data_IF_838962065662
#
_entry.id   IF_838962065662
#
_cell.length_a   1.000
_cell.length_b   1.000
_cell.length_c   1.000
_cell.angle_alpha   90.00
_cell.angle_beta   90.00
_cell.angle_gamma   90.00
#
_symmetry.space_group_name_H-M   'P 1'
#
loop_
_entity.id
_entity.type
_entity.pdbx_description
1 polymer ?
#
# COMPACT_ATOMS: atom_id res chain seq x y z
N UNK A 1 7.89 7.89 -12.99
CA UNK A 1 7.53 6.94 -13.36
C UNK A 1 5.56 7.29 -11.98
N UNK A 2 4.74 6.72 -12.59
CA UNK A 2 3.61 6.83 -12.43
C UNK A 2 2.79 5.41 -12.38
N UNK A 3 2.39 4.89 -11.07
CA UNK A 3 1.94 3.93 -10.84
C UNK A 3 0.02 3.92 -10.38
N UNK A 4 -0.70 3.20 -11.08
CA UNK A 4 -2.08 3.17 -10.28
C UNK A 4 -1.60 2.26 -9.03
N UNK A 5 -2.88 3.21 -7.91
CA UNK A 5 -2.90 2.11 -6.49
C UNK A 5 -3.88 2.78 -6.96
N UNK A 6 -4.40 1.33 -5.74
CA UNK A 6 -5.89 1.26 -5.65
C UNK A 6 -5.62 1.19 -4.19
N UNK A 7 -6.86 1.68 -3.38
CA UNK A 7 -7.13 1.71 -2.14
C UNK A 7 -8.21 0.91 -1.95
N UNK A 8 -8.75 0.13 -1.05
CA UNK A 8 -10.00 0.27 -0.56
C UNK A 8 -9.60 0.19 0.70
N UNK A 9 -10.84 0.54 1.15
CA UNK A 9 -11.57 1.30 2.92
C UNK A 9 -11.99 -0.08 3.40
N UNK A 10 -11.31 -1.07 4.31
CA UNK A 10 -11.86 -1.76 5.22
C UNK A 10 -13.00 -1.41 6.25
N UNK A 11 -13.36 -2.24 7.04
CA UNK A 11 -14.38 -1.56 8.80
C UNK A 11 -13.73 -0.45 9.48
N UNK A 12 -12.45 -0.76 9.81
CA UNK A 12 -11.15 -0.41 10.37
C UNK A 12 -10.22 0.14 10.00
N UNK A 13 -9.65 -0.24 8.46
CA UNK A 13 -8.34 0.15 8.17
C UNK A 13 -8.45 0.21 6.72
N UNK A 14 -7.12 0.55 6.31
CA UNK A 14 -7.50 1.03 4.73
C UNK A 14 -5.78 0.11 3.98
N UNK A 15 -6.31 -0.75 3.09
CA UNK A 15 -5.87 -1.87 1.96
C UNK A 15 -5.20 -0.97 0.84
N UNK A 16 -3.92 -1.01 0.59
CA UNK A 16 -3.46 -0.25 -0.84
C UNK A 16 -2.79 -1.12 -1.51
N UNK A 17 -3.00 -1.74 -2.49
CA UNK A 17 -2.22 -2.39 -3.53
C UNK A 17 -1.50 -1.45 -5.22
N UNK A 18 -0.72 -2.20 -6.05
CA UNK A 18 -0.20 -2.14 -7.33
C UNK A 18 -0.52 -3.00 -8.12
N UNK A 19 -1.55 -2.46 -8.80
CA UNK A 19 -2.15 -3.57 -10.39
C UNK A 19 -0.99 -4.03 -10.98
N UNK A 20 0.14 -2.83 -11.02
CA UNK A 20 0.94 -3.01 -12.49
C UNK A 20 2.57 -4.14 -11.13
N UNK A 21 2.61 -4.24 -10.05
CA UNK A 21 3.60 -4.64 -9.18
C UNK A 21 2.95 -5.73 -8.25
N UNK A 22 2.12 -6.66 -8.71
CA UNK A 22 2.03 -7.94 -7.89
C UNK A 22 2.72 -8.57 -6.82
N UNK A 23 2.50 -8.26 -5.41
CA UNK A 23 3.13 -9.06 -4.32
C UNK A 23 3.05 -7.46 -3.18
N UNK A 24 3.23 -5.94 -4.52
CA UNK A 24 3.14 -4.76 -3.49
C UNK A 24 1.69 -4.37 -2.87
N UNK A 25 1.79 -4.43 -1.88
CA UNK A 25 0.21 -4.62 -0.98
C UNK A 25 0.86 -3.89 0.44
N UNK A 26 -0.05 -2.94 1.05
CA UNK A 26 0.37 -1.79 1.97
C UNK A 26 -1.20 -1.57 3.27
N UNK A 27 -1.23 -2.20 4.50
CA UNK A 27 -2.30 -1.83 4.79
C UNK A 27 -2.15 -1.12 6.24
N UNK A 28 -3.34 -0.18 6.70
CA UNK A 28 -2.93 0.83 7.71
C UNK A 28 -4.36 1.06 8.33
N UNK A 29 -4.24 1.58 9.48
CA UNK A 29 -5.52 2.20 10.17
C UNK A 29 -5.80 3.50 9.30
N UNK A 30 -5.11 4.58 8.73
CA UNK A 30 -5.49 5.65 8.09
C UNK A 30 -4.79 5.67 6.62
N UNK A 31 -5.36 7.05 5.96
CA UNK A 31 -5.69 7.09 4.71
C UNK A 31 -4.14 7.68 4.44
N UNK A 32 -3.87 8.41 5.17
CA UNK A 32 -2.56 9.56 4.74
C UNK A 32 -1.01 7.91 5.35
N UNK A 33 -1.36 6.78 6.09
CA UNK A 33 -0.23 5.96 6.35
C UNK A 33 -0.55 5.25 5.67
N UNK A 34 -1.75 4.69 5.04
CA UNK A 34 -1.57 3.94 3.71
C UNK A 34 -0.83 4.44 2.74
N UNK A 35 -0.73 5.57 2.37
CA UNK A 35 -0.48 5.82 1.02
C UNK A 35 1.55 6.34 1.39
N UNK A 36 1.79 6.92 2.41
CA UNK A 36 3.09 6.50 2.78
C UNK A 36 4.08 5.52 2.78
N UNK A 37 2.86 4.09 3.54
CA UNK A 37 3.78 2.80 3.03
C UNK A 37 3.75 2.47 1.31
N UNK A 38 2.91 2.64 0.91
CA UNK A 38 2.32 2.26 -0.22
C UNK A 38 3.86 2.98 -1.34
N UNK A 39 3.68 4.14 -1.08
CA UNK A 39 4.90 4.86 -1.80
C UNK A 39 6.29 4.67 -1.09
N UNK A 40 6.59 4.18 0.11
CA UNK A 40 7.84 3.67 0.59
C UNK A 40 8.09 2.47 -0.23
N UNK A 41 7.08 1.15 -0.32
CA UNK A 41 7.05 -0.04 -0.86
C UNK A 41 7.88 -0.25 -2.19
N UNK A 42 7.02 1.44 -3.41
CA UNK A 42 7.34 1.62 -4.28
C UNK A 42 8.90 1.67 -4.83
N UNK A 43 9.29 2.62 -3.91
CA UNK A 43 10.79 3.05 -4.10
C UNK A 43 11.70 2.45 -3.13
N UNK A 44 11.26 1.04 -2.32
CA UNK A 44 12.35 0.64 -1.60
C UNK A 44 12.46 -0.97 -2.72
N UNK A 45 10.99 -0.87 -2.90
CA UNK A 45 11.29 -2.70 -3.52
C UNK A 45 11.07 -3.66 -2.84
N UNK A 46 10.35 -3.56 -1.60
CA UNK A 46 10.26 -4.66 -0.51
C UNK A 46 9.35 -5.48 -1.00
N UNK A 47 9.62 -6.77 -1.33
CA UNK A 47 8.51 -7.90 -2.30
C UNK A 47 7.47 -8.44 -1.06
N UNK A 48 7.52 -7.76 -0.27
CA UNK A 48 6.26 -8.31 0.88
C UNK A 48 5.87 -8.02 2.18
N UNK A 49 5.64 -6.68 1.97
CA UNK A 49 5.36 -5.57 3.34
C UNK A 49 4.03 -5.44 3.51
N UNK A 50 3.38 -6.11 3.90
CA UNK A 50 1.96 -6.12 4.64
C UNK A 50 2.50 -5.28 5.97
N UNK A 51 2.61 -4.32 6.14
CA UNK A 51 2.82 -3.70 6.91
C UNK A 51 1.54 -3.64 8.01
N UNK A 52 0.88 -3.60 8.33
CA UNK A 52 -0.23 -3.68 9.14
C UNK A 52 0.66 -3.17 10.60
N UNK A 53 0.37 -1.93 10.57
CA UNK A 53 0.17 -1.45 11.77
C UNK A 53 -1.13 -1.31 12.84
#
# INVERSE_FOLDING_TARGET
MRYAVVIEKGENSYGAYVPDLPGCVAVAETLEEVKQLIAEAIIFGSSLLVMVR
#
